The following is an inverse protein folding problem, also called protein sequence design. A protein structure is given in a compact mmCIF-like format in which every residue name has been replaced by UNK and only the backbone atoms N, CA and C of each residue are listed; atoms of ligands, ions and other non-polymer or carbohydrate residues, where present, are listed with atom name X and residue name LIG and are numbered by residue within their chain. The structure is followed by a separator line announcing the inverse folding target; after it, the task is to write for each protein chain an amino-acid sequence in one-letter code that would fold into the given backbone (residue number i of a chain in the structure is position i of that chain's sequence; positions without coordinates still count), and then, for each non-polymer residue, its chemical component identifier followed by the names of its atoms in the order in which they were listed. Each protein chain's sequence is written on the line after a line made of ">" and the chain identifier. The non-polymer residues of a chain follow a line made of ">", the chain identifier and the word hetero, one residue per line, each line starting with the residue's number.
data_IF_654759903340
#
_entry.id   IF_654759903340
#
_cell.length_a   1.000
_cell.length_b   1.000
_cell.length_c   1.000
_cell.angle_alpha   90.00
_cell.angle_beta   90.00
_cell.angle_gamma   90.00
#
_symmetry.space_group_name_H-M   'P 1'
#
loop_
_entity.id
_entity.type
_entity.pdbx_description
1 polymer ?
#
# COMPACT_ATOMS: atom_id res chain seq x y z
N UNK A 1 16.70 0.24 19.88
CA UNK A 1 15.54 -0.42 19.52
C UNK A 1 15.34 -0.54 18.48
N UNK A 2 14.95 -2.16 17.62
CA UNK A 2 15.04 -2.63 16.70
C UNK A 2 13.75 -1.73 15.24
N UNK A 3 14.47 -1.80 14.37
CA UNK A 3 13.46 -0.84 13.38
C UNK A 3 12.19 -1.78 13.44
N UNK A 4 12.77 -3.31 13.37
CA UNK A 4 11.36 -4.01 13.09
C UNK A 4 10.64 -4.11 13.83
N UNK A 5 10.65 -4.03 15.08
CA UNK A 5 9.65 -3.82 16.50
C UNK A 5 8.53 -2.30 16.12
N UNK A 6 9.64 -1.20 15.55
CA UNK A 6 9.08 0.36 15.06
C UNK A 6 8.09 -0.25 14.23
N UNK A 7 7.98 -0.91 13.09
CA UNK A 7 7.66 -1.27 12.05
C UNK A 7 5.89 -2.27 12.15
N UNK A 8 6.07 -2.94 13.23
CA UNK A 8 5.15 -3.64 13.70
C UNK A 8 4.27 -2.91 14.86
N UNK A 9 4.70 -2.32 15.36
CA UNK A 9 4.10 -1.21 16.65
C UNK A 9 3.11 -0.09 15.79
N UNK A 10 4.09 0.63 14.84
CA UNK A 10 3.45 1.54 14.07
C UNK A 10 2.00 0.94 12.74
N UNK A 11 2.53 -0.40 12.27
CA UNK A 11 1.58 -0.83 11.30
C UNK A 11 0.12 -1.62 12.47
N UNK A 12 0.53 -1.77 13.50
CA UNK A 12 -0.80 -2.44 14.51
C UNK A 12 -1.50 -0.69 15.16
N UNK A 13 -1.07 0.30 15.03
CA UNK A 13 -1.42 1.57 15.58
C UNK A 13 -1.61 2.59 13.61
N UNK A 14 -1.82 1.75 12.73
CA UNK A 14 -1.65 2.63 11.34
C UNK A 14 -3.33 2.42 10.93
N UNK A 15 -3.99 1.42 11.44
CA UNK A 15 -5.81 1.39 11.04
C UNK A 15 -6.20 2.44 11.61
N UNK A 16 -6.24 2.76 13.21
CA UNK A 16 -6.37 3.86 13.56
C UNK A 16 -6.05 5.68 13.47
N UNK A 17 -4.78 5.46 12.91
CA UNK A 17 -3.95 6.56 12.85
C UNK A 17 -4.38 6.73 11.05
N UNK A 18 -4.87 6.25 9.96
CA UNK A 18 -4.93 6.34 9.18
C UNK A 18 -6.56 5.94 8.73
N UNK A 19 -7.09 6.06 9.54
CA UNK A 19 -8.94 6.16 9.58
C UNK A 19 -9.23 7.12 8.67
N UNK A 20 -9.51 6.37 7.56
CA UNK A 20 -10.54 7.79 6.25
C UNK A 20 -9.65 7.60 5.44
N UNK A 21 -8.24 7.20 5.58
CA UNK A 21 -7.15 7.33 4.46
C UNK A 21 -6.89 6.39 3.43
N UNK A 22 -7.48 6.36 1.73
CA UNK A 22 -7.93 5.45 1.44
C UNK A 22 -6.17 5.50 -0.20
N UNK A 23 -5.39 6.47 0.58
CA UNK A 23 -4.78 6.50 -0.62
C UNK A 23 -3.21 6.06 0.32
N UNK A 24 -2.51 5.16 -0.88
CA UNK A 24 -0.69 4.58 0.19
C UNK A 24 -0.31 5.97 0.08
N UNK A 25 0.07 7.11 -0.60
CA UNK A 25 0.91 8.10 -0.88
C UNK A 25 0.66 9.14 0.71
N UNK A 26 -0.72 9.38 0.85
CA UNK A 26 -1.25 10.62 1.81
C UNK A 26 -1.16 9.18 3.63
N UNK A 27 -1.24 7.62 3.39
CA UNK A 27 -0.73 7.15 4.56
C UNK A 27 1.21 7.70 4.69
N UNK A 28 1.51 7.35 3.95
CA UNK A 28 3.38 7.74 4.22
C UNK A 28 3.56 9.02 4.36
N UNK A 29 3.37 9.88 4.35
CA UNK A 29 2.92 11.01 4.76
C UNK A 29 3.15 11.76 6.27
N UNK A 30 1.41 10.94 6.41
CA UNK A 30 1.09 10.76 7.30
C UNK A 30 1.80 10.31 9.02
N UNK A 31 2.49 9.06 8.14
CA UNK A 31 3.13 8.05 8.76
C UNK A 31 4.54 8.64 8.91
N UNK A 32 4.85 9.42 8.45
CA UNK A 32 6.68 10.15 8.48
C UNK A 32 6.51 11.36 9.66
N UNK A 33 5.16 12.46 9.42
CA UNK A 33 4.89 13.57 10.75
C UNK A 33 4.92 12.58 11.36
N UNK A 34 3.34 11.56 11.80
CA UNK A 34 3.74 10.42 13.21
C UNK A 34 5.15 9.91 14.11
N UNK A 35 6.09 9.62 12.74
CA UNK A 35 7.52 9.32 13.56
C UNK A 35 8.63 10.66 13.98
N UNK A 36 8.43 11.52 13.18
CA UNK A 36 9.15 12.40 13.22
C UNK A 36 8.98 12.94 14.65
N UNK A 37 7.12 13.04 14.77
CA UNK A 37 7.09 13.70 15.92
C UNK A 37 7.42 12.71 17.54
N UNK A 38 6.97 11.48 17.01
CA UNK A 38 7.27 10.36 18.32
C UNK A 38 8.93 10.00 18.24
N UNK A 39 9.72 9.98 17.41
CA UNK A 39 10.96 9.47 17.17
C UNK A 39 12.04 10.69 16.78
N UNK A 40 12.07 12.07 17.48
CA UNK A 40 12.67 12.48 16.56
C UNK A 40 14.33 12.14 16.57
N UNK A 41 14.81 11.14 17.22
CA UNK A 41 15.81 11.03 17.23
C UNK A 41 16.39 10.00 16.21
N UNK A 42 15.24 9.64 15.39
CA UNK A 42 15.66 8.49 14.21
C UNK A 42 16.20 9.41 13.21
N UNK A 43 17.09 9.04 12.11
CA UNK A 43 17.45 9.37 10.94
C UNK A 43 16.33 10.00 10.06
N UNK A 44 15.79 10.75 9.21
CA UNK A 44 15.24 10.87 8.03
C UNK A 44 14.79 9.49 7.30
N UNK A 45 16.46 8.80 6.79
CA UNK A 45 16.24 7.27 6.40
C UNK A 45 15.96 6.72 6.77
N UNK A 46 15.71 6.20 8.11
CA UNK A 46 15.39 5.31 8.86
C UNK A 46 13.87 5.52 9.21
N UNK A 47 13.03 6.95 9.49
CA UNK A 47 11.50 7.24 9.10
C UNK A 47 11.25 7.14 7.56
N UNK A 48 11.55 7.30 6.94
CA UNK A 48 11.31 6.76 5.27
C UNK A 48 11.13 5.24 5.23
N UNK A 49 12.00 4.62 6.10
CA UNK A 49 11.75 3.28 5.72
C UNK A 49 10.85 2.55 6.47
N UNK A 50 10.63 2.93 7.54
CA UNK A 50 9.88 2.22 8.78
C UNK A 50 8.06 2.99 7.63
N UNK A 51 7.86 3.88 7.34
CA UNK A 51 7.20 4.43 6.90
C UNK A 51 6.53 4.12 5.28
N UNK A 52 7.79 3.53 4.31
CA UNK A 52 7.47 2.75 3.59
C UNK A 52 7.06 1.37 3.58
N UNK A 53 7.67 0.49 4.67
CA UNK A 53 7.84 -0.87 5.07
C UNK A 53 6.03 -0.79 5.56
N UNK A 54 5.59 0.07 6.61
CA UNK A 54 4.42 0.38 7.09
C UNK A 54 3.17 0.19 5.64
N UNK A 55 3.31 1.21 5.10
CA UNK A 55 2.45 1.21 3.74
C UNK A 55 2.29 0.13 3.34
N UNK A 56 3.15 -0.71 2.92
CA UNK A 56 3.61 -2.22 1.60
C UNK A 56 2.35 -3.30 2.37
N UNK A 57 2.94 -3.28 4.17
CA UNK A 57 1.94 -3.97 4.54
C UNK A 57 0.75 -3.86 4.78
N UNK A 58 0.36 -2.60 4.73
CA UNK A 58 -1.28 -2.37 4.72
C UNK A 58 -1.78 -2.52 3.36
N UNK A 59 -0.92 -2.48 2.20
CA UNK A 59 -1.28 -2.68 0.64
C UNK A 59 -1.60 -4.32 0.78
N UNK A 60 -0.60 -4.70 1.15
CA UNK A 60 -0.59 -6.14 1.65
C UNK A 60 -2.06 -6.96 1.85
N UNK A 61 -2.32 -6.17 3.24
CA UNK A 61 -3.60 -6.65 4.05
C UNK A 61 -4.69 -6.03 3.00
N UNK A 62 -4.47 -5.49 2.40
CA UNK A 62 -5.86 -4.98 1.35
C UNK A 62 -6.45 -3.78 1.76
N UNK A 63 -5.92 -2.73 2.55
CA UNK A 63 -6.40 -1.92 3.76
C UNK A 63 -7.42 -1.07 2.63
N UNK A 64 -6.34 -0.30 1.51
CA UNK A 64 -6.19 0.41 0.51
C UNK A 64 -7.13 0.24 -0.66
N UNK A 65 -7.44 -1.16 -0.72
CA UNK A 65 -8.28 -1.89 -1.77
C UNK A 65 -9.79 -1.85 -1.16
N UNK A 66 -10.36 -1.61 -0.10
CA UNK A 66 -11.25 -1.98 0.29
C UNK A 66 -12.62 -1.02 -0.13
N UNK A 67 -11.52 0.32 -0.69
CA UNK A 67 -12.39 1.65 -1.12
C UNK A 67 -13.51 1.16 -2.41
N UNK A 68 -14.55 2.18 -2.57
CA UNK A 68 -15.29 1.86 -3.58
C UNK A 68 -15.07 2.22 -4.60
N UNK A 69 -13.80 2.29 -5.03
CA UNK A 69 -13.81 2.47 -6.46
C UNK A 69 -12.22 1.20 -7.34
N UNK A 70 -11.75 0.45 -6.03
CA UNK A 70 -10.64 -0.29 -6.92
C UNK A 70 -11.23 -1.48 -6.85
N UNK A 71 -12.55 -1.68 -7.48
CA UNK A 71 -12.58 -3.33 -8.00
C UNK A 71 -12.00 -3.12 -9.78
N UNK A 72 -10.66 -3.79 -9.73
CA UNK A 72 -10.21 -3.42 -11.05
C UNK A 72 -8.76 -4.08 -11.67
N UNK A 73 -8.51 -5.24 -10.77
CA UNK A 73 -7.37 -5.79 -11.20
C UNK A 73 -8.18 -6.54 -12.18
N UNK A 74 -8.84 -5.97 -13.14
CA UNK A 74 -8.85 -7.08 -14.99
C UNK A 74 -8.12 -7.37 -15.40
N UNK A 75 -7.67 -8.86 -15.24
CA UNK A 75 -6.82 -9.62 -16.02
C UNK A 75 -7.12 -9.20 -17.05
N UNK A 76 -6.18 -8.61 -18.24
CA UNK A 76 -6.05 -8.87 -19.49
C UNK A 76 -6.07 -10.18 -19.94
N UNK A 77 -6.87 -11.11 -19.57
CA UNK A 77 -7.21 -12.24 -20.01
C UNK A 77 -7.62 -11.98 -21.34
N UNK A 78 -6.77 -11.78 -22.38
CA UNK A 78 -7.39 -11.48 -23.73
C UNK A 78 -7.59 -12.57 -24.42
N UNK A 79 -8.32 -13.64 -24.21
CA UNK A 79 -9.08 -14.39 -24.97
C UNK A 79 -8.99 -14.11 -26.65
N UNK A 80 -7.88 -14.19 -27.44
CA UNK A 80 -8.03 -14.15 -28.96
C UNK A 80 -8.00 -15.36 -29.45
N UNK A 81 -8.45 -15.90 -29.24
CA UNK A 81 -9.15 -17.10 -30.32
C UNK A 81 -9.81 -16.44 -31.40
N UNK A 82 -8.88 -16.14 -32.29
CA UNK A 82 -9.51 -15.76 -33.81
C UNK A 82 -9.43 -16.77 -35.07
N UNK A 83 -10.56 -17.73 -34.71
CA UNK A 83 -10.75 -18.71 -35.29
C UNK A 83 -11.29 -18.58 -36.79
N UNK A 84 -10.61 -17.72 -37.26
CA UNK A 84 -11.07 -17.01 -38.75
C UNK A 84 -11.08 -18.45 -39.99
N UNK A 85 -12.07 -19.03 -39.93
CA UNK A 85 -12.44 -20.13 -41.20
C UNK A 85 -12.26 -18.70 -42.63
N UNK A 86 -11.52 -19.30 -43.26
CA UNK A 86 -11.57 -18.88 -44.64
C UNK A 86 -12.15 -20.07 -45.87
N UNK A 87 -13.50 -19.99 -45.88
CA UNK A 87 -13.42 -20.63 -46.78
C UNK A 87 -13.23 -19.74 -48.02
N UNK A 88 -12.78 -20.21 -48.85
CA UNK A 88 -12.99 -19.70 -50.84
C UNK A 88 -12.64 -20.55 -51.34
N UNK A 89 -13.04 -20.69 -52.88
CA UNK A 89 -13.81 -21.47 -53.66
C UNK A 89 -12.54 -22.34 -54.42
#
# INVERSE_FOLDING_TARGET
>A
MNLKTLIDETANRADETLDGCTNPSEARSILLELLAAEHPELQQADLRKIAEQVTVILTNEGFFESGPGSGGWGSSDDDDESDGLAEDE
#
